data_IF_096255456995
#
_entry.id   IF_096255456995
#
_cell.length_a   1.000
_cell.length_b   1.000
_cell.length_c   1.000
_cell.angle_alpha   90.00
_cell.angle_beta   90.00
_cell.angle_gamma   90.00
#
_symmetry.space_group_name_H-M   'P 1'
#
loop_
_entity.id
_entity.type
_entity.pdbx_description
1 polymer ?
#
# COMPACT_ATOMS: atom_id res chain seq x y z
N UNK A 1 -12.89 -14.36 15.89
CA UNK A 1 -14.00 -14.22 14.28
C UNK A 1 -13.45 -14.49 13.15
N UNK A 2 -13.53 -15.67 12.93
CA UNK A 2 -12.36 -16.11 11.70
C UNK A 2 -13.35 -15.17 10.70
N UNK A 3 -12.33 -14.84 9.71
CA UNK A 3 -12.70 -13.88 8.67
C UNK A 3 -13.08 -15.30 7.55
N UNK A 4 -14.31 -16.03 7.12
CA UNK A 4 -14.46 -16.95 5.95
C UNK A 4 -14.22 -16.71 4.77
N UNK A 5 -14.24 -15.45 4.13
CA UNK A 5 -14.14 -14.95 3.38
C UNK A 5 -12.48 -15.45 2.45
N UNK A 6 -11.51 -15.34 2.43
CA UNK A 6 -9.95 -15.68 2.92
C UNK A 6 -9.86 -16.96 2.75
N UNK A 7 -10.70 -18.05 2.58
CA UNK A 7 -10.72 -19.50 1.96
C UNK A 7 -10.26 -19.29 0.37
N UNK A 8 -9.08 -19.08 0.19
CA UNK A 8 -7.58 -19.80 -0.86
C UNK A 8 -8.38 -21.08 -1.63
N UNK A 9 -9.49 -21.05 -2.42
CA UNK A 9 -9.58 -22.43 -3.34
C UNK A 9 -8.15 -23.47 -3.27
N UNK A 10 -8.12 -24.66 -2.55
CA UNK A 10 -6.98 -25.04 -2.45
C UNK A 10 -6.81 -26.41 -3.07
N UNK A 11 -6.22 -26.61 -4.53
CA UNK A 11 -5.85 -27.68 -5.14
C UNK A 11 -5.64 -28.78 -4.13
N UNK A 12 -6.31 -30.11 -3.73
CA UNK A 12 -6.08 -30.92 -2.84
C UNK A 12 -4.64 -31.90 -2.66
N UNK A 13 -4.05 -31.24 -3.93
CA UNK A 13 -2.62 -32.05 -3.92
C UNK A 13 -1.55 -31.32 -2.89
N UNK A 14 -1.84 -29.97 -2.87
CA UNK A 14 -0.07 -29.36 -2.28
C UNK A 14 -0.74 -28.97 -0.62
N UNK A 15 0.51 -29.35 -0.09
CA UNK A 15 0.10 -28.87 1.47
C UNK A 15 -0.24 -27.48 2.07
N UNK A 16 -1.26 -27.71 3.16
CA UNK A 16 -2.03 -26.94 3.29
C UNK A 16 -0.98 -26.20 4.44
N UNK A 17 -0.20 -24.99 4.72
CA UNK A 17 -0.02 -23.82 5.30
C UNK A 17 -0.87 -23.03 5.75
N UNK A 18 -1.32 -23.46 6.62
CA UNK A 18 -2.30 -23.06 7.90
C UNK A 18 -1.57 -21.33 7.87
N UNK A 19 -2.05 -19.86 7.41
CA UNK A 19 -1.60 -18.65 7.45
C UNK A 19 -1.15 -18.43 8.59
N UNK A 20 0.51 -18.58 9.19
CA UNK A 20 1.31 -17.98 10.70
C UNK A 20 0.54 -16.75 10.66
N UNK A 21 0.75 -16.28 12.15
CA UNK A 21 0.27 -15.05 12.94
C UNK A 21 1.36 -13.96 12.37
N UNK A 22 1.89 -14.14 11.63
CA UNK A 22 2.91 -12.50 11.45
C UNK A 22 2.10 -12.52 10.27
N UNK A 23 1.56 -13.53 8.82
CA UNK A 23 1.01 -13.48 7.80
C UNK A 23 -1.11 -12.77 8.35
N UNK A 24 -1.29 -13.40 8.51
CA UNK A 24 -2.42 -12.73 9.53
C UNK A 24 -2.63 -11.23 9.79
N UNK A 25 -1.12 -11.08 10.69
CA UNK A 25 -1.12 -9.54 11.36
C UNK A 25 -0.97 -8.84 9.80
N UNK A 26 0.41 -9.39 8.93
CA UNK A 26 0.25 -8.93 7.69
C UNK A 26 -0.74 -7.95 6.61
N UNK A 27 -1.28 -9.22 6.56
CA UNK A 27 -2.88 -9.14 5.63
C UNK A 27 -3.87 -7.89 6.27
N UNK A 28 -3.62 -8.12 7.77
CA UNK A 28 -4.44 -6.58 8.16
C UNK A 28 -3.99 -5.55 8.01
N UNK A 29 -2.58 -5.80 8.13
CA UNK A 29 -1.97 -3.97 8.11
C UNK A 29 -2.38 -3.25 6.55
N UNK A 30 -1.74 -4.70 5.63
CA UNK A 30 -1.72 -4.38 4.24
C UNK A 30 -3.12 -4.02 4.12
N UNK A 31 -4.17 -4.65 4.39
CA UNK A 31 -5.38 -4.03 4.04
C UNK A 31 -6.49 -2.98 4.72
N UNK A 32 -5.63 -2.12 5.87
CA UNK A 32 -5.99 -0.79 6.17
C UNK A 32 -5.01 0.15 5.74
N UNK A 33 -3.75 -0.25 4.89
CA UNK A 33 -3.06 0.92 4.58
C UNK A 33 -3.88 1.07 2.84
N UNK A 34 -3.81 -0.37 2.35
CA UNK A 34 -4.01 0.09 0.51
C UNK A 34 -5.16 -0.62 0.28
N UNK A 35 -6.32 -0.54 1.29
CA UNK A 35 -7.56 -0.87 1.03
C UNK A 35 -8.23 -2.13 0.92
N UNK A 36 -9.10 -2.39 1.12
CA UNK A 36 -10.18 -3.96 1.30
C UNK A 36 -9.36 -4.34 -0.35
N UNK A 37 -10.89 -3.55 -1.05
CA UNK A 37 -10.68 -4.01 -2.50
C UNK A 37 -9.79 -4.29 -3.30
N UNK A 38 -8.30 -3.45 -3.01
CA UNK A 38 -6.81 -3.81 -3.84
C UNK A 38 -6.24 -4.78 -3.21
N UNK A 39 -6.50 -5.38 -1.63
CA UNK A 39 -5.87 -6.19 -1.39
C UNK A 39 -6.24 -7.89 -1.88
N UNK A 40 -8.03 -7.80 -1.88
CA UNK A 40 -8.68 -9.13 -2.53
C UNK A 40 -8.50 -9.12 -3.88
N UNK A 41 -8.35 -8.33 -4.38
CA UNK A 41 -8.01 -8.49 -5.95
C UNK A 41 -6.98 -9.07 -6.11
N UNK A 42 -5.40 -8.41 -5.38
CA UNK A 42 -4.41 -9.33 -5.48
C UNK A 42 -4.23 -10.33 -4.79
N UNK A 43 -4.96 -10.89 -3.73
CA UNK A 43 -4.78 -12.05 -3.58
C UNK A 43 -6.27 -12.87 -3.91
N UNK A 44 -6.91 -12.92 -4.71
CA UNK A 44 -7.90 -13.54 -5.26
C UNK A 44 -7.66 -13.84 -6.88
N UNK A 45 -6.52 -13.20 -7.37
CA UNK A 45 -6.28 -13.47 -8.56
C UNK A 45 -4.89 -14.00 -8.67
N UNK A 46 -4.23 -14.32 -7.73
CA UNK A 46 -3.17 -15.18 -7.38
C UNK A 46 -2.96 -16.11 -8.19
N UNK A 47 -2.36 -16.94 -8.73
CA UNK A 47 -1.77 -18.17 -9.60
C UNK A 47 -0.67 -18.52 -8.74
N UNK A 48 -0.65 -19.83 -9.44
CA UNK A 48 0.78 -20.54 -8.78
C UNK A 48 2.35 -19.81 -8.98
N UNK A 49 2.23 -19.40 -10.34
CA UNK A 49 3.15 -18.42 -10.48
C UNK A 49 3.27 -17.41 -9.24
N UNK A 50 2.58 -16.45 -8.66
CA UNK A 50 2.69 -15.65 -7.87
C UNK A 50 2.49 -15.07 -6.52
N UNK A 51 1.60 -16.85 -6.27
CA UNK A 51 1.52 -16.80 -4.90
C UNK A 51 2.09 -16.97 -3.61
N UNK A 52 3.36 -17.72 -3.69
CA UNK A 52 4.02 -17.38 -3.24
C UNK A 52 5.17 -16.26 -2.85
N UNK A 53 5.26 -15.47 -4.06
CA UNK A 53 5.30 -13.72 -4.10
C UNK A 53 4.29 -13.13 -2.95
N UNK A 54 3.20 -13.14 -2.83
CA UNK A 54 1.88 -12.61 -2.38
C UNK A 54 1.98 -12.98 -1.05
N UNK A 55 2.38 -14.10 -0.59
CA UNK A 55 2.21 -15.04 0.87
C UNK A 55 3.82 -14.45 1.75
N UNK A 56 4.75 -14.14 1.03
CA UNK A 56 5.90 -13.68 1.06
C UNK A 56 5.82 -12.26 1.71
N UNK A 57 5.37 -11.45 0.58
CA UNK A 57 5.23 -10.19 1.01
C UNK A 57 3.54 -9.35 1.59
N UNK A 58 3.09 -10.15 2.05
CA UNK A 58 2.40 -10.09 2.93
C UNK A 58 2.65 -10.06 4.15
N UNK A 59 3.16 -11.72 4.47
CA UNK A 59 4.18 -11.90 5.88
C UNK A 59 5.31 -10.68 6.00
N UNK A 60 6.20 -10.91 5.61
CA UNK A 60 7.41 -9.84 5.39
C UNK A 60 7.19 -8.40 5.44
N UNK A 61 7.07 -8.09 4.07
CA UNK A 61 6.79 -6.70 4.28
C UNK A 61 5.86 -6.14 5.12
N UNK A 62 4.50 -6.44 5.23
CA UNK A 62 3.11 -5.85 6.38
C UNK A 62 3.27 -6.33 7.28
N UNK A 63 3.89 -7.67 7.73
CA UNK A 63 3.83 -8.75 9.19
C UNK A 63 5.20 -8.23 9.65
N UNK A 64 6.33 -8.06 9.02
CA UNK A 64 7.46 -8.09 9.93
C UNK A 64 8.12 -6.77 10.20
N UNK A 65 7.78 -5.87 8.81
CA UNK A 65 8.37 -4.17 8.74
C UNK A 65 7.45 -3.69 9.34
N UNK A 66 6.59 -3.47 8.42
CA UNK A 66 5.40 -2.60 8.77
C UNK A 66 4.55 -2.72 9.99
N UNK A 67 4.49 -3.57 10.25
CA UNK A 67 4.01 -4.08 11.85
C UNK A 67 5.32 -3.96 13.04
N UNK A 68 5.90 -2.62 12.76
CA UNK A 68 6.92 -2.68 14.10
C UNK A 68 6.49 -1.43 14.43
N UNK A 69 6.74 -1.26 16.27
CA UNK A 69 6.20 -0.03 16.67
C UNK A 69 7.22 1.21 16.29
N UNK A 70 8.73 0.64 15.83
CA UNK A 70 9.66 2.22 15.79
C UNK A 70 9.50 3.36 14.86
N UNK A 71 8.57 3.28 13.68
CA UNK A 71 7.94 4.28 12.93
C UNK A 71 6.51 4.00 13.14
N UNK A 72 5.83 5.25 13.13
CA UNK A 72 4.25 5.48 13.04
C UNK A 72 4.03 4.84 11.23
N UNK A 73 2.58 4.69 10.98
CA UNK A 73 2.76 4.39 9.64
C UNK A 73 2.57 5.32 9.06
N UNK A 74 2.26 6.79 9.04
CA UNK A 74 2.55 8.35 8.90
C UNK A 74 4.23 8.18 8.13
N UNK A 75 4.61 8.42 8.76
CA UNK A 75 6.63 8.22 8.56
C UNK A 75 6.73 6.84 7.73
N UNK A 76 6.21 5.92 7.74
CA UNK A 76 6.29 4.53 6.61
C UNK A 76 5.81 5.21 5.33
N UNK A 77 4.61 5.91 5.48
CA UNK A 77 4.10 6.23 3.80
C UNK A 77 4.77 6.81 3.64
N UNK A 78 5.55 8.62 4.02
CA UNK A 78 6.05 8.92 3.66
C UNK A 78 7.32 8.72 2.68
N UNK A 79 8.04 7.63 3.91
CA UNK A 79 9.09 7.45 3.39
C UNK A 79 8.75 6.50 2.03
N UNK A 80 8.05 5.37 2.02
CA UNK A 80 7.83 5.04 0.60
C UNK A 80 7.59 5.55 -0.70
N UNK A 81 6.68 6.94 -0.23
CA UNK A 81 6.89 8.39 -1.36
C UNK A 81 8.13 8.44 -1.78
N UNK A 82 9.29 8.67 -1.17
CA UNK A 82 10.61 8.83 -1.03
C UNK A 82 11.54 8.15 -2.35
N UNK A 83 11.23 6.63 -1.64
CA UNK A 83 11.83 5.83 -2.26
C UNK A 83 11.12 4.99 -3.10
N UNK A 84 9.84 5.21 -3.17
CA UNK A 84 9.13 5.08 -4.56
C UNK A 84 9.26 5.52 -5.75
N UNK A 85 9.34 7.27 -5.58
CA UNK A 85 9.93 8.28 -6.89
C UNK A 85 11.36 8.14 -7.18
N UNK A 86 12.40 8.02 -5.71
CA UNK A 86 13.51 7.78 -6.25
C UNK A 86 14.31 6.32 -7.10
N UNK A 87 12.78 5.67 -6.99
CA UNK A 87 13.07 4.12 -7.60
C UNK A 87 12.00 3.89 -9.37
N UNK A 88 11.57 5.37 -9.35
CA UNK A 88 10.86 5.48 -10.88
C UNK A 88 9.59 4.45 -11.00
N UNK A 89 8.94 4.19 -9.85
CA UNK A 89 7.66 3.13 -9.38
C UNK A 89 6.56 3.65 -9.48
N UNK A 90 5.98 4.46 -10.34
CA UNK A 90 5.16 5.29 -10.65
C UNK A 90 3.71 4.97 -10.04
N UNK A 91 3.37 3.46 -10.37
CA UNK A 91 2.64 2.58 -10.12
C UNK A 91 2.38 2.08 -8.96
N UNK A 92 3.70 1.99 -7.87
CA UNK A 92 3.55 1.69 -6.78
C UNK A 92 3.42 2.87 -5.71
N UNK A 93 3.87 3.71 -6.30
CA UNK A 93 3.88 5.08 -5.90
C UNK A 93 2.25 6.01 -5.78
N UNK A 94 1.75 5.88 -6.55
CA UNK A 94 0.11 5.84 -7.14
C UNK A 94 -0.67 4.98 -5.33
N UNK A 95 -0.52 3.97 -5.38
CA UNK A 95 -0.81 2.88 -4.55
C UNK A 95 -0.39 3.44 -3.24
N UNK A 96 0.83 3.74 -2.80
CA UNK A 96 1.09 4.58 -1.94
C UNK A 96 1.14 5.62 -1.60
N UNK A 97 0.62 6.55 -2.67
CA UNK A 97 -0.45 7.96 -2.46
C UNK A 97 -1.46 7.83 -1.21
N UNK A 98 -2.50 7.18 -1.74
CA UNK A 98 -3.62 6.92 -1.21
C UNK A 98 -3.64 5.93 -0.30
N UNK A 99 -2.62 5.38 0.20
CA UNK A 99 -2.23 4.59 1.59
C UNK A 99 -1.62 5.92 2.57
N UNK A 100 -0.62 6.71 2.12
CA UNK A 100 -0.71 7.85 2.96
C UNK A 100 -1.83 8.72 3.50
N UNK A 101 -2.24 9.12 2.45
CA UNK A 101 -4.04 9.91 3.35
C UNK A 101 -4.58 8.78 3.82
N UNK A 102 -4.86 7.85 3.78
CA UNK A 102 -5.43 6.39 5.22
C UNK A 102 -4.88 6.42 5.95
N UNK A 103 -3.63 6.45 5.84
CA UNK A 103 -2.75 6.56 7.65
C UNK A 103 -2.58 7.54 7.63
N UNK A 104 -3.40 8.65 7.32
CA UNK A 104 -3.64 10.06 7.69
C UNK A 104 -3.01 11.15 7.73
N UNK A 105 -2.18 10.93 6.52
CA UNK A 105 -0.88 12.34 5.81
C UNK A 105 -1.70 13.25 5.74
N UNK A 106 -1.37 14.34 6.10
CA UNK A 106 -1.85 16.10 5.44
C UNK A 106 -1.60 15.85 3.90
N UNK A 107 -2.59 16.73 2.96
CA UNK A 107 -1.58 17.02 1.79
C UNK A 107 -0.33 17.79 1.99
N UNK A 108 -0.65 18.59 3.07
CA UNK A 108 0.65 19.66 2.96
C UNK A 108 2.14 18.44 3.26
N UNK A 109 2.09 17.96 4.68
CA UNK A 109 3.01 16.86 4.93
C UNK A 109 3.66 16.11 3.60
N UNK A 110 2.93 15.65 2.65
CA UNK A 110 2.97 15.14 1.20
C UNK A 110 3.52 16.21 0.48
N UNK A 111 2.92 16.83 0.01
CA UNK A 111 4.14 18.26 -0.45
C UNK A 111 4.67 18.72 -0.29
N UNK A 112 5.42 18.71 0.90
CA UNK A 112 6.64 19.03 1.61
C UNK A 112 7.77 17.69 1.26
N UNK A 113 7.27 16.57 1.60
CA UNK A 113 7.87 15.36 0.67
C UNK A 113 7.78 15.32 -0.46
N UNK A 114 6.93 15.74 -1.52
CA UNK A 114 7.75 15.86 -2.90
C UNK A 114 8.74 16.86 -3.07
N UNK A 115 8.52 18.27 -2.38
CA UNK A 115 9.32 19.62 -2.52
C UNK A 115 11.08 18.60 -2.41
N UNK A 116 10.62 17.94 -1.49
CA UNK A 116 12.21 17.47 -0.77
C UNK A 116 12.94 16.73 -2.13
N UNK A 117 11.88 15.07 -2.32
CA UNK A 117 12.25 14.49 -3.43
C UNK A 117 12.58 15.51 -4.44
N UNK A 118 12.33 16.54 -5.33
CA UNK A 118 12.80 17.32 -5.86
C UNK A 118 14.31 18.08 -5.86
N UNK A 119 14.57 17.60 -4.50
CA UNK A 119 16.25 18.28 -4.46
C UNK A 119 17.17 16.78 -4.60
N UNK A 120 16.44 15.94 -3.69
CA UNK A 120 17.44 15.40 -3.34
C UNK A 120 17.31 13.81 -4.83
N UNK A 121 16.37 13.79 -5.00
CA UNK A 121 16.12 12.58 -6.46
C UNK A 121 16.66 13.23 -7.43
N UNK A 122 15.77 14.39 -7.69
CA UNK A 122 16.01 15.29 -9.38
C UNK A 122 14.32 15.82 -9.51
N UNK A 123 14.87 17.25 -10.28
CA UNK A 123 13.07 17.62 -10.36
C UNK A 123 12.10 16.58 -11.15
N UNK A 124 12.73 16.35 -12.37
CA UNK A 124 12.04 15.27 -13.11
C UNK A 124 11.12 13.55 -11.99
N UNK A 125 11.62 13.47 -10.99
CA UNK A 125 11.04 12.58 -10.25
C UNK A 125 9.81 13.30 -9.22
N UNK A 126 10.30 14.59 -8.86
CA UNK A 126 8.73 15.08 -8.03
C UNK A 126 7.75 15.70 -9.40
N UNK A 127 8.42 16.01 -10.47
CA UNK A 127 7.14 16.59 -11.80
C UNK A 127 5.80 15.18 -11.41
N UNK A 128 6.79 14.31 -12.16
CA UNK A 128 5.99 12.85 -12.35
C UNK A 128 4.82 12.60 -10.68
N UNK A 129 5.46 12.75 -9.17
CA UNK A 129 5.36 12.48 -8.46
C UNK A 129 3.67 13.39 -7.96
N UNK A 130 4.21 15.03 -8.53
CA UNK A 130 3.05 16.01 -8.41
C UNK A 130 1.99 15.79 -9.20
N UNK A 131 2.48 15.19 -10.47
CA UNK A 131 1.15 14.75 -11.37
C UNK A 131 0.28 13.60 -10.90
N UNK A 132 1.15 12.86 -10.50
CA UNK A 132 -0.13 11.77 -9.80
C UNK A 132 -0.39 12.00 -8.59
N UNK A 133 0.43 12.68 -7.49
CA UNK A 133 -0.61 13.37 -6.26
C UNK A 133 -1.78 14.15 -6.60
N UNK A 134 -1.73 15.14 -8.05
CA UNK A 134 -2.29 15.82 -8.25
C UNK A 134 -3.41 15.22 -8.28
N UNK A 135 -3.63 14.51 -9.63
CA UNK A 135 -4.59 13.36 -9.86
C UNK A 135 -5.80 12.66 -8.96
N UNK A 136 -4.82 12.38 -8.03
CA UNK A 136 -5.33 11.82 -6.23
C UNK A 136 -5.89 12.34 -5.68
N UNK A 137 -5.47 13.93 -5.65
CA UNK A 137 -6.21 14.65 -5.09
C UNK A 137 -7.77 15.14 -5.32
N UNK A 138 -7.70 14.98 -6.72
CA UNK A 138 -8.75 15.82 -7.55
C UNK A 138 -9.87 14.85 -7.21
N UNK A 139 -9.55 13.31 -7.63
CA UNK A 139 -10.15 12.06 -7.40
C UNK A 139 -11.11 11.90 -5.91
N UNK A 140 -10.06 12.74 -4.69
CA UNK A 140 -10.75 12.58 -3.26
C UNK A 140 -11.41 13.25 -3.15
N UNK A 141 -11.31 14.54 -3.41
CA UNK A 141 -12.18 15.33 -3.21
C UNK A 141 -13.12 15.97 -3.90
N UNK A 142 -13.20 14.98 -5.30
CA UNK A 142 -14.79 14.86 -5.96
C UNK A 142 -15.58 13.37 -5.09
N UNK A 143 -15.12 12.64 -4.45
CA UNK A 143 -15.69 11.91 -3.32
C UNK A 143 -16.12 12.34 -2.51
N UNK A 144 -15.08 13.15 -1.66
CA UNK A 144 -16.02 13.35 -0.34
C UNK A 144 -17.07 14.75 -0.54
N UNK A 145 -17.03 15.58 -1.92
CA UNK A 145 -17.83 16.38 -2.13
C UNK A 145 -19.59 15.49 -2.67
N UNK A 146 -19.27 14.78 -3.17
CA UNK A 146 -20.32 13.35 -3.53
C UNK A 146 -21.26 13.38 -2.05
N UNK A 147 -20.52 12.82 -1.25
CA UNK A 147 -21.18 11.88 0.10
C UNK A 147 -21.66 13.20 1.31
N UNK A 148 -21.69 14.79 0.95
CA UNK A 148 -22.23 15.39 1.61
C UNK A 148 -23.24 16.16 0.99
N UNK A 149 -23.57 15.53 -0.12
CA UNK A 149 -25.54 16.15 -0.79
C UNK A 149 -26.24 15.03 -0.50
#
# INVERSE_FOLDING_TARGET
MLYPQYCIKIDTKKDYRMPNEMFKKGLKIRTEVLGEEYVDRAINSATDFNRDFQEFMTEYCWGAVWGREGLSRKQRSLNNLCMLAALNRPAEFEMHFRGALRNGCSIEEIKETLLQIGIYCGVPAAVEAFRIGKKIIDEYDSENNTKDK
#
